data_IF_415239162459
#
_entry.id   IF_415239162459
#
_cell.length_a   1.000
_cell.length_b   1.000
_cell.length_c   1.000
_cell.angle_alpha   90.00
_cell.angle_beta   90.00
_cell.angle_gamma   90.00
#
_symmetry.space_group_name_H-M   'P 1'
#
loop_
_entity.id
_entity.type
_entity.pdbx_description
1 polymer ?
#
# COMPACT_ATOMS: atom_id res chain seq x y z
N UNK A 1 -1.07 11.71 -10.78
CA UNK A 1 -0.21 12.79 -10.15
C UNK A 1 0.82 11.36 -9.95
N UNK A 2 2.17 10.99 -9.52
CA UNK A 2 3.03 10.15 -9.37
C UNK A 2 3.05 9.45 -7.99
N UNK A 3 2.02 10.26 -6.88
CA UNK A 3 1.80 10.08 -5.61
C UNK A 3 0.73 10.00 -5.41
N UNK A 4 0.03 9.32 -4.51
CA UNK A 4 -1.63 9.33 -3.95
C UNK A 4 -1.23 9.14 -2.11
N UNK A 5 -2.12 9.75 -1.76
CA UNK A 5 -2.06 9.62 -0.08
C UNK A 5 -3.52 9.51 0.40
N UNK A 6 -3.86 7.83 1.05
CA UNK A 6 -4.55 7.79 1.26
C UNK A 6 -4.99 7.55 2.69
N UNK A 7 -6.21 7.62 3.57
CA UNK A 7 -6.42 7.10 4.82
C UNK A 7 -6.68 5.90 5.27
N UNK A 8 -6.10 5.19 6.07
CA UNK A 8 -6.33 3.93 6.93
C UNK A 8 -6.47 4.19 8.37
N UNK A 9 -6.62 2.86 8.98
CA UNK A 9 -6.66 3.26 10.34
C UNK A 9 -6.00 1.57 10.69
N UNK A 10 -4.75 2.00 11.78
CA UNK A 10 -4.60 0.15 12.21
C UNK A 10 -5.48 -0.51 13.35
N UNK A 11 -5.27 -1.03 14.14
CA UNK A 11 -5.69 -1.79 15.00
C UNK A 11 -4.45 -1.66 15.97
N UNK A 12 -4.78 -1.80 17.62
CA UNK A 12 -3.71 -1.04 18.82
C UNK A 12 -4.56 -1.32 19.71
N UNK A 13 -4.70 -2.85 20.21
CA UNK A 13 -5.76 -3.18 21.28
C UNK A 13 -7.30 -2.79 21.23
N UNK A 14 -8.21 -2.37 21.40
CA UNK A 14 -9.20 -1.28 21.38
C UNK A 14 -9.37 -0.44 20.18
N UNK A 15 -7.93 0.34 20.65
CA UNK A 15 -7.72 1.67 19.50
C UNK A 15 -7.43 1.40 18.22
N UNK A 16 -8.64 2.44 17.34
CA UNK A 16 -7.93 2.32 16.06
C UNK A 16 -7.29 3.56 15.57
N UNK A 17 -6.10 3.92 15.48
CA UNK A 17 -4.96 4.89 15.42
C UNK A 17 -5.01 5.11 13.73
N UNK A 18 -5.05 6.87 13.61
CA UNK A 18 -5.20 6.79 12.44
C UNK A 18 -3.84 6.41 11.50
N UNK A 19 -3.81 5.87 10.17
CA UNK A 19 -2.91 5.20 9.39
C UNK A 19 -2.64 6.08 8.07
N UNK A 20 -1.54 6.63 7.70
CA UNK A 20 -1.12 7.84 6.19
C UNK A 20 -1.27 6.24 5.31
N UNK A 21 -1.27 5.92 4.50
CA UNK A 21 -0.64 5.08 2.88
C UNK A 21 -0.23 5.87 1.94
N UNK A 22 1.13 5.95 1.65
CA UNK A 22 1.56 6.81 0.70
C UNK A 22 1.77 5.61 -0.54
N UNK A 23 1.59 5.65 -1.67
CA UNK A 23 1.70 5.16 -2.76
C UNK A 23 2.73 5.91 -3.83
N UNK A 24 4.32 5.55 -3.92
CA UNK A 24 5.14 6.83 -4.83
C UNK A 24 5.15 5.54 -5.37
N UNK A 25 4.93 6.36 -6.88
CA UNK A 25 5.60 5.58 -8.20
C UNK A 25 6.54 6.70 -8.78
N UNK A 26 8.06 5.54 -8.93
CA UNK A 26 9.38 5.88 -9.64
C UNK A 26 9.52 5.02 -10.93
N UNK A 27 10.10 5.82 -11.48
CA UNK A 27 10.27 5.27 -12.96
C UNK A 27 11.76 4.25 -12.60
N UNK A 28 12.64 3.47 -13.24
CA UNK A 28 13.14 2.45 -13.02
C UNK A 28 12.96 1.04 -13.23
N UNK A 29 13.84 -0.06 -12.97
CA UNK A 29 13.01 -1.50 -12.79
C UNK A 29 12.27 -1.69 -11.74
N UNK A 30 10.94 -2.64 -12.24
CA UNK A 30 10.01 -2.97 -11.61
C UNK A 30 10.46 -3.60 -9.85
N UNK A 31 9.67 -2.56 -9.20
CA UNK A 31 10.50 -3.09 -7.15
C UNK A 31 9.17 -2.59 -6.78
N UNK A 32 8.91 -3.64 -5.48
CA UNK A 32 8.07 -3.01 -4.81
C UNK A 32 8.68 -3.21 -3.14
N UNK A 33 8.31 -1.96 -2.66
CA UNK A 33 8.85 -1.46 -1.40
C UNK A 33 7.65 -0.78 -0.59
N UNK A 34 7.88 -1.51 0.55
CA UNK A 34 6.81 -1.51 1.74
C UNK A 34 7.44 -0.89 2.89
N UNK A 35 7.56 0.52 3.43
CA UNK A 35 8.08 1.25 4.41
C UNK A 35 7.12 1.19 5.44
N UNK A 36 7.92 1.58 7.11
CA UNK A 36 7.10 1.50 7.98
C UNK A 36 6.62 0.81 9.06
N UNK A 37 7.79 -0.47 8.87
CA UNK A 37 7.58 -1.43 9.99
C UNK A 37 6.47 -2.40 9.80
N UNK A 38 6.34 -2.87 8.80
CA UNK A 38 5.31 -3.54 7.80
C UNK A 38 5.75 -5.41 8.45
N UNK A 39 4.83 -5.89 8.95
CA UNK A 39 5.23 -7.44 9.53
C UNK A 39 4.67 -8.19 8.33
N UNK A 40 5.36 -9.31 8.57
CA UNK A 40 5.39 -10.18 7.12
C UNK A 40 3.68 -10.43 6.59
N UNK A 41 2.54 -10.32 7.46
CA UNK A 41 1.38 -10.46 6.75
C UNK A 41 1.18 -9.10 5.80
N UNK A 42 1.87 -8.19 5.66
CA UNK A 42 1.30 -6.71 5.11
C UNK A 42 2.39 -7.07 3.69
N UNK A 43 3.62 -7.49 4.32
CA UNK A 43 4.55 -7.88 2.96
C UNK A 43 4.00 -8.98 1.93
N UNK A 44 3.15 -9.51 2.39
CA UNK A 44 2.18 -10.29 1.59
C UNK A 44 1.33 -9.44 0.49
N UNK A 45 1.20 -8.17 0.92
CA UNK A 45 -0.15 -7.28 0.53
C UNK A 45 -0.33 -7.15 -1.11
N UNK A 46 1.68 -7.06 -1.34
CA UNK A 46 2.09 -7.11 -2.95
C UNK A 46 1.26 -7.91 -3.36
N UNK A 47 1.21 -9.63 -3.48
CA UNK A 47 0.95 -10.56 -4.11
C UNK A 47 -0.43 -10.35 -4.15
N UNK A 48 -1.48 -10.25 -3.26
CA UNK A 48 -2.70 -9.66 -2.68
C UNK A 48 -3.31 -8.58 -3.64
N UNK A 49 -3.37 -7.60 -3.73
CA UNK A 49 -2.92 -6.58 -4.40
C UNK A 49 -3.05 -7.01 -5.54
N UNK A 50 -1.79 -6.89 -6.31
CA UNK A 50 -1.46 -7.30 -7.46
C UNK A 50 -2.78 -8.41 -8.58
N UNK A 51 -3.30 -9.36 -7.29
CA UNK A 51 -4.29 -10.56 -7.81
C UNK A 51 -5.22 -9.60 -7.32
N UNK A 52 -5.63 -8.82 -6.89
CA UNK A 52 -7.18 -8.06 -6.59
C UNK A 52 -7.21 -7.13 -7.92
N UNK A 53 -6.32 -6.52 -8.57
CA UNK A 53 -5.88 -5.75 -9.47
C UNK A 53 -6.10 -5.64 -10.90
N UNK A 54 -5.44 -7.26 -11.59
CA UNK A 54 -5.33 -8.25 -12.14
C UNK A 54 -6.95 -8.08 -12.80
N UNK A 55 -7.62 -9.28 -11.18
CA UNK A 55 -8.71 -9.60 -11.55
C UNK A 55 -9.76 -8.72 -11.78
N UNK A 56 -9.66 -7.67 -10.71
CA UNK A 56 -10.78 -6.08 -11.29
C UNK A 56 -10.54 -5.32 -12.43
N UNK A 57 -9.78 -5.92 -13.83
CA UNK A 57 -9.43 -5.49 -15.15
C UNK A 57 -8.37 -4.21 -14.85
N UNK A 58 -7.50 -4.00 -13.53
CA UNK A 58 -6.85 -2.90 -13.94
C UNK A 58 -5.29 -3.52 -14.01
N UNK A 59 -4.31 -2.69 -14.36
CA UNK A 59 -3.27 -2.72 -14.89
C UNK A 59 -2.18 -2.46 -13.94
N UNK A 60 -1.28 -3.43 -13.12
CA UNK A 60 -0.36 -3.46 -12.13
C UNK A 60 0.92 -2.78 -13.12
N UNK A 61 1.29 -1.57 -12.44
CA UNK A 61 2.58 -0.71 -12.82
C UNK A 61 3.51 -1.72 -13.02
N UNK A 62 4.47 -1.52 -14.01
CA UNK A 62 6.07 -2.15 -14.28
C UNK A 62 6.72 -1.18 -14.05
N UNK A 63 6.79 -0.66 -12.67
CA UNK A 63 7.39 0.44 -12.29
C UNK A 63 8.16 0.47 -10.44
N UNK A 64 9.03 1.13 -10.46
CA UNK A 64 8.89 0.93 -8.63
C UNK A 64 7.88 1.38 -7.91
N UNK A 65 7.36 1.03 -7.30
CA UNK A 65 6.48 1.55 -6.10
C UNK A 65 6.71 0.93 -4.91
N UNK A 66 6.73 2.63 -4.25
CA UNK A 66 7.11 2.68 -2.49
C UNK A 66 5.73 3.00 -1.76
N UNK A 67 5.66 1.86 -0.76
CA UNK A 67 4.33 1.96 -0.08
C UNK A 67 4.82 2.23 1.13
N UNK A 68 4.84 3.87 1.86
CA UNK A 68 4.84 3.77 3.45
C UNK A 68 3.53 4.05 3.97
N UNK A 69 3.95 3.80 5.02
CA UNK A 69 2.91 3.89 6.55
C UNK A 69 3.30 4.11 7.62
N UNK A 70 2.60 5.54 7.48
CA UNK A 70 3.00 6.28 8.40
C UNK A 70 1.60 6.10 9.62
N UNK A 71 1.67 6.29 11.39
CA UNK A 71 3.16 6.77 11.62
C UNK A 71 4.06 5.51 12.12
N UNK A 72 5.33 5.31 11.90
CA UNK A 72 6.15 4.07 11.53
C UNK A 72 6.21 3.67 13.56
N UNK A 73 6.40 3.98 14.48
CA UNK A 73 6.23 3.44 15.80
C UNK A 73 4.98 2.53 15.99
N UNK A 74 4.03 2.69 15.17
CA UNK A 74 2.80 1.65 15.46
C UNK A 74 3.02 0.54 14.52
N UNK A 75 2.94 -0.66 15.10
CA UNK A 75 2.72 -1.76 14.71
C UNK A 75 2.01 -2.11 13.40
N UNK A 76 1.82 -2.74 12.38
CA UNK A 76 0.96 -2.35 11.73
C UNK A 76 1.10 -4.21 11.33
N UNK A 77 0.00 -4.80 11.78
CA UNK A 77 -0.35 -6.46 11.91
C UNK A 77 -1.96 -6.03 11.29
N UNK A 78 -2.01 -6.91 9.34
CA UNK A 78 -3.35 -7.80 8.92
C UNK A 78 -3.05 -7.05 7.50
N UNK A 79 -3.82 -7.85 6.96
CA UNK A 79 -3.94 -6.88 5.76
C UNK A 79 -5.31 -6.13 5.04
N UNK A 80 -5.65 -5.37 5.88
CA UNK A 80 -6.37 -4.43 6.04
C UNK A 80 -6.14 -3.20 5.05
N UNK A 81 -4.77 -3.05 5.03
CA UNK A 81 -4.03 -2.25 4.36
C UNK A 81 -4.18 -2.21 2.51
N UNK A 82 -4.68 -3.66 2.25
CA UNK A 82 -4.16 -3.61 0.51
C UNK A 82 -5.34 -3.04 0.27
N UNK A 83 -6.52 -2.78 0.54
CA UNK A 83 -7.62 -1.68 -0.15
C UNK A 83 -7.06 -0.56 -0.20
N UNK A 84 -6.20 0.38 0.68
CA UNK A 84 -6.01 1.42 0.40
C UNK A 84 -4.37 1.43 -0.28
N UNK A 85 -3.85 0.45 -0.26
CA UNK A 85 -2.85 0.39 -1.18
C UNK A 85 -2.84 -0.27 -2.42
N UNK A 86 -4.11 -0.87 -3.17
CA UNK A 86 -4.43 -0.49 -4.12
C UNK A 86 -5.32 0.41 -4.74
N UNK A 87 -5.72 0.93 -3.95
CA UNK A 87 -6.25 2.27 -4.56
C UNK A 87 -5.29 3.54 -4.60
N UNK A 88 -4.09 3.72 -3.52
CA UNK A 88 -2.91 4.58 -4.08
C UNK A 88 -2.16 3.70 -5.34
N UNK A 89 -2.08 3.00 -5.65
CA UNK A 89 -1.59 2.26 -6.99
C UNK A 89 -2.47 3.37 -8.35
N UNK A 90 -3.95 3.02 -8.23
CA UNK A 90 -4.51 3.71 -9.44
C UNK A 90 -5.05 4.89 -9.30
N UNK A 91 -4.77 5.41 -8.30
CA UNK A 91 -4.79 7.08 -7.96
C UNK A 91 -3.32 7.38 -8.77
N UNK A 92 -1.84 6.70 -8.43
CA UNK A 92 -1.14 7.36 -8.70
C UNK A 92 -0.85 7.23 -10.74
N UNK A 93 -1.49 5.55 -11.01
CA UNK A 93 -1.30 5.46 -12.27
C UNK A 93 -2.28 6.29 -13.16
N UNK A 94 -3.33 6.92 -12.57
CA UNK A 94 -4.73 8.00 -13.13
C UNK A 94 -5.71 7.00 -13.36
N UNK A 95 -6.06 5.36 -13.00
CA UNK A 95 -7.11 4.45 -13.58
C UNK A 95 -8.54 4.76 -12.42
#
# INVERSE_FOLDING_TARGET
MSVAVLHSRALSGFDAPPVEVEVHLAGGLPAFNLVGLPETEVKESRDRVRAALQNARFDFPARKITVNLAPADLPKESGRFDLPIALGILAATGQ
#
